data_IF_568254571308
#
_entry.id   IF_568254571308
#
_cell.length_a   1.000
_cell.length_b   1.000
_cell.length_c   1.000
_cell.angle_alpha   90.00
_cell.angle_beta   90.00
_cell.angle_gamma   90.00
#
_symmetry.space_group_name_H-M   'P 1'
#
loop_
_entity.id
_entity.type
_entity.pdbx_description
1 polymer ?
#
# COMPACT_ATOMS: atom_id res chain seq x y z
N UNK A 1 -39.13 49.33 -29.87
CA UNK A 1 -38.74 49.26 -31.51
C UNK A 1 -37.56 47.98 -31.71
N UNK A 2 -37.96 47.31 -32.58
CA UNK A 2 -36.62 46.24 -32.23
C UNK A 2 -35.86 46.26 -32.90
N UNK A 3 -34.21 46.41 -33.06
CA UNK A 3 -33.15 46.77 -33.66
C UNK A 3 -33.20 45.10 -34.70
N UNK A 4 -32.59 44.84 -36.09
CA UNK A 4 -32.48 44.28 -36.64
C UNK A 4 -31.32 44.61 -37.19
N UNK A 5 -30.64 42.97 -38.01
CA UNK A 5 -29.32 42.81 -38.95
C UNK A 5 -29.98 42.95 -40.12
N UNK A 6 -29.12 43.65 -40.91
CA UNK A 6 -29.67 43.58 -42.50
C UNK A 6 -30.31 42.64 -43.31
N UNK A 7 -30.01 41.43 -42.56
CA UNK A 7 -30.15 39.56 -43.20
C UNK A 7 -31.48 39.42 -42.42
N UNK A 8 -32.24 39.75 -41.60
CA UNK A 8 -33.43 40.14 -41.17
C UNK A 8 -33.63 39.11 -39.88
N UNK A 9 -32.73 38.72 -39.00
CA UNK A 9 -32.58 38.26 -37.86
C UNK A 9 -33.23 39.54 -36.74
N UNK A 10 -33.40 38.42 -35.82
CA UNK A 10 -33.98 39.90 -34.52
C UNK A 10 -32.31 39.58 -33.35
N UNK A 11 -32.39 40.51 -33.05
CA UNK A 11 -31.04 40.87 -32.26
C UNK A 11 -31.54 40.18 -30.97
N UNK A 12 -31.17 39.39 -29.93
CA UNK A 12 -31.15 38.87 -28.69
C UNK A 12 -29.75 39.27 -27.81
N UNK A 13 -29.88 40.00 -26.72
CA UNK A 13 -28.88 40.51 -25.98
C UNK A 13 -28.54 39.25 -24.93
N UNK A 14 -28.49 37.90 -24.90
CA UNK A 14 -28.07 37.07 -24.39
C UNK A 14 -26.78 35.95 -25.09
N UNK A 15 -25.81 36.51 -25.12
CA UNK A 15 -24.73 35.93 -25.76
C UNK A 15 -23.49 35.96 -24.76
N UNK A 16 -23.80 35.80 -23.42
CA UNK A 16 -22.33 35.25 -22.52
C UNK A 16 -22.38 34.01 -21.76
N UNK A 17 -21.79 32.92 -21.74
CA UNK A 17 -21.29 31.81 -20.71
C UNK A 17 -22.23 30.56 -20.85
N UNK A 18 -21.45 30.02 -22.09
CA UNK A 18 -21.79 28.50 -22.61
C UNK A 18 -20.70 27.85 -21.47
N UNK A 19 -20.88 27.07 -20.49
CA UNK A 19 -20.27 26.37 -19.34
C UNK A 19 -19.34 25.32 -20.05
N UNK A 20 -18.05 25.63 -20.31
CA UNK A 20 -17.36 24.42 -20.67
C UNK A 20 -17.65 22.97 -20.40
N UNK A 21 -17.88 22.37 -20.95
CA UNK A 21 -18.18 20.76 -20.44
C UNK A 21 -16.76 20.56 -21.20
N UNK A 22 -15.80 20.21 -19.92
CA UNK A 22 -14.63 19.28 -19.55
C UNK A 22 -15.56 17.70 -19.86
N UNK A 23 -14.71 17.20 -20.64
CA UNK A 23 -15.07 15.58 -21.30
C UNK A 23 -14.36 15.13 -19.74
N UNK A 24 -14.97 14.34 -18.86
CA UNK A 24 -14.38 13.47 -17.80
C UNK A 24 -14.16 12.43 -18.49
N UNK A 25 -12.51 12.12 -18.63
CA UNK A 25 -12.01 11.10 -19.42
C UNK A 25 -12.23 10.07 -18.13
N UNK A 26 -13.19 9.22 -18.48
CA UNK A 26 -13.59 8.05 -18.22
C UNK A 26 -12.71 7.12 -18.34
N UNK A 27 -11.64 6.85 -17.43
CA UNK A 27 -10.86 5.80 -16.80
C UNK A 27 -11.42 4.87 -17.59
N UNK A 28 -11.62 4.11 -18.93
CA UNK A 28 -11.73 2.63 -19.14
C UNK A 28 -10.58 2.24 -18.70
N UNK A 29 -10.13 1.07 -17.94
CA UNK A 29 -9.36 0.61 -17.24
C UNK A 29 -9.29 -0.57 -18.52
N UNK A 30 -8.65 -0.18 -19.42
CA UNK A 30 -8.40 -0.93 -20.47
C UNK A 30 -7.28 -1.47 -19.99
N UNK A 31 -7.36 -3.29 -19.90
CA UNK A 31 -6.68 -3.91 -19.72
C UNK A 31 -5.52 -3.84 -20.85
N UNK A 32 -4.54 -3.39 -20.52
CA UNK A 32 -3.58 -3.67 -21.47
C UNK A 32 -1.93 -3.05 -20.80
N UNK A 33 -0.89 -4.31 -20.02
CA UNK A 33 0.06 -4.51 -19.93
C UNK A 33 0.62 -3.31 -19.70
N UNK A 34 0.29 -2.92 -18.71
CA UNK A 34 1.08 -1.45 -18.02
C UNK A 34 1.41 -1.23 -16.32
N UNK A 35 2.79 -1.00 -16.37
CA UNK A 35 3.42 -1.76 -15.07
C UNK A 35 2.13 -1.55 -13.56
N UNK A 36 1.77 -2.77 -12.88
CA UNK A 36 1.02 -2.97 -12.13
C UNK A 36 1.86 -2.53 -10.92
N UNK A 37 1.10 -1.86 -9.79
CA UNK A 37 2.05 -1.29 -8.64
C UNK A 37 2.16 -2.63 -7.93
N UNK A 38 2.96 -2.47 -6.58
CA UNK A 38 3.57 -3.38 -5.73
C UNK A 38 2.33 -3.27 -4.81
N UNK A 39 1.39 -2.28 -4.48
CA UNK A 39 0.27 -2.59 -3.52
C UNK A 39 -0.57 -3.44 -4.48
N UNK A 40 -1.08 -3.23 -5.41
CA UNK A 40 -2.13 -3.74 -5.98
C UNK A 40 -1.58 -5.31 -6.29
N UNK A 41 -0.07 -5.49 -6.95
CA UNK A 41 0.08 -6.91 -6.79
C UNK A 41 0.08 -8.18 -5.43
N UNK A 42 0.16 -7.23 -4.40
CA UNK A 42 0.32 -7.46 -2.88
C UNK A 42 -1.81 -8.06 -2.79
N UNK A 43 -2.55 -6.54 -3.13
CA UNK A 43 -3.58 -6.96 -3.43
C UNK A 43 -5.02 -8.41 -3.83
N UNK A 44 -3.81 -8.43 -5.29
CA UNK A 44 -4.41 -10.02 -6.12
C UNK A 44 -3.82 -10.92 -5.60
N UNK A 45 -2.71 -11.18 -4.56
CA UNK A 45 -2.08 -11.88 -4.23
C UNK A 45 -3.07 -12.27 -2.69
N UNK A 46 -3.97 -11.22 -2.10
CA UNK A 46 -4.50 -11.53 -0.83
C UNK A 46 -5.24 -11.93 -1.14
N UNK A 47 -6.16 -11.64 -2.20
CA UNK A 47 -7.41 -12.23 -2.83
C UNK A 47 -7.34 -13.17 -3.33
N UNK A 48 -6.29 -13.71 -3.35
CA UNK A 48 -6.09 -15.42 -4.62
C UNK A 48 -5.91 -16.30 -2.96
N UNK A 49 -5.09 -15.34 -2.26
CA UNK A 49 -4.88 -16.31 -0.59
C UNK A 49 -6.67 -16.88 -0.19
N UNK A 50 -7.29 -15.66 0.32
CA UNK A 50 -8.31 -15.73 0.69
C UNK A 50 -9.27 -16.76 -0.10
N UNK A 51 -9.35 -16.67 -1.16
CA UNK A 51 -10.32 -16.93 -2.44
C UNK A 51 -10.18 -18.75 -2.55
N UNK A 52 -8.88 -19.44 -2.04
CA UNK A 52 -7.94 -20.44 -1.75
C UNK A 52 -8.30 -20.88 -0.32
N UNK A 53 -8.79 -20.33 0.50
CA UNK A 53 -8.94 -20.53 1.99
C UNK A 53 -7.18 -20.68 2.57
N UNK A 54 -6.34 -20.17 1.73
CA UNK A 54 -5.09 -19.92 2.65
C UNK A 54 -4.39 -19.36 3.74
N UNK A 55 -4.81 -17.96 3.59
CA UNK A 55 -4.67 -16.92 4.59
C UNK A 55 -5.79 -15.75 4.47
N UNK A 56 -6.03 -15.17 5.40
CA UNK A 56 -7.28 -13.82 6.17
C UNK A 56 -6.39 -13.07 6.08
N UNK A 57 -5.75 -12.46 4.66
CA UNK A 57 -5.15 -10.70 5.20
C UNK A 57 -5.86 -9.59 4.13
N UNK A 58 -5.51 -8.85 4.87
CA UNK A 58 -6.38 -7.36 4.02
C UNK A 58 -5.32 -5.67 4.20
N UNK A 59 -5.64 -5.29 3.82
CA UNK A 59 -5.06 -3.70 3.82
C UNK A 59 -6.07 -2.99 4.43
N UNK A 60 -5.38 -2.36 5.83
CA UNK A 60 -5.79 -1.22 6.08
C UNK A 60 -6.41 -0.15 5.46
N UNK A 61 -7.60 0.21 5.65
CA UNK A 61 -8.06 1.48 4.86
C UNK A 61 -7.25 2.85 5.29
N UNK A 62 -7.14 3.26 4.22
CA UNK A 62 -6.57 5.27 4.40
C UNK A 62 -7.46 5.35 5.74
N UNK A 63 -7.01 6.05 6.96
CA UNK A 63 -6.92 6.44 8.11
C UNK A 63 -7.74 8.21 7.96
N UNK A 64 -8.65 8.39 7.88
CA UNK A 64 -9.81 9.59 7.63
C UNK A 64 -10.43 9.91 8.60
N UNK A 65 -9.92 10.98 9.33
CA UNK A 65 -10.94 11.93 10.45
C UNK A 65 -12.49 12.50 9.79
N UNK A 66 -13.32 11.61 9.75
CA UNK A 66 -14.72 12.74 9.52
C UNK A 66 -15.03 13.72 10.03
N UNK A 67 -15.24 14.67 9.98
CA UNK A 67 -15.88 15.87 10.50
C UNK A 67 -17.14 16.06 10.02
N UNK A 68 -17.91 16.14 9.03
CA UNK A 68 -19.25 15.94 8.46
C UNK A 68 -19.35 15.20 7.83
N UNK A 69 -20.85 14.87 7.98
CA UNK A 69 -21.35 14.02 7.24
C UNK A 69 -22.76 14.35 7.17
N UNK A 70 -23.79 14.33 5.41
CA UNK A 70 -25.17 14.46 5.47
C UNK A 70 -25.53 13.03 5.36
N UNK A 71 -26.58 12.81 5.45
CA UNK A 71 -27.86 12.00 5.25
C UNK A 71 -28.72 12.60 4.20
N UNK A 72 -29.05 12.44 3.45
CA UNK A 72 -30.09 12.55 2.21
C UNK A 72 -30.69 11.63 2.33
N UNK A 73 -30.89 10.31 2.88
CA UNK A 73 -31.97 9.18 2.58
C UNK A 73 -31.39 8.34 3.82
N UNK A 74 -32.20 8.05 4.51
CA UNK A 74 -32.06 6.67 5.66
C UNK A 74 -30.56 5.43 5.05
N UNK A 75 -30.67 5.46 3.52
CA UNK A 75 -30.16 4.92 3.15
C UNK A 75 -28.23 4.95 2.54
N UNK A 76 -28.54 6.09 2.70
CA UNK A 76 -27.04 6.92 2.44
C UNK A 76 -26.79 7.78 3.53
N UNK A 77 -25.01 7.59 3.48
CA UNK A 77 -24.50 8.79 4.17
C UNK A 77 -23.27 9.21 3.62
N UNK A 78 -23.36 10.78 3.15
CA UNK A 78 -22.39 11.34 2.55
C UNK A 78 -21.30 12.09 2.93
N UNK A 79 -20.22 11.88 3.51
CA UNK A 79 -18.73 12.51 4.13
C UNK A 79 -18.88 13.96 3.28
N UNK A 80 -19.14 14.99 3.63
CA UNK A 80 -18.80 16.49 2.89
C UNK A 80 -17.67 17.01 3.47
N UNK A 81 -16.65 16.43 4.87
CA UNK A 81 -15.64 17.36 5.43
C UNK A 81 -15.11 15.93 5.79
N UNK A 82 -13.27 15.63 5.39
CA UNK A 82 -12.92 14.80 6.35
C UNK A 82 -11.46 15.02 6.30
N UNK A 83 -10.30 14.58 6.86
CA UNK A 83 -9.14 15.02 7.27
C UNK A 83 -8.15 13.57 7.26
N UNK A 84 -7.18 13.48 6.43
CA UNK A 84 -6.10 13.02 6.70
C UNK A 84 -5.47 12.77 7.45
N UNK A 85 -5.17 11.43 8.30
CA UNK A 85 -4.49 11.44 9.81
C UNK A 85 -3.86 10.72 9.32
N UNK A 86 -2.70 10.50 10.51
CA UNK A 86 -1.44 10.15 10.65
C UNK A 86 -2.03 8.62 11.10
N UNK A 87 -1.49 7.20 9.66
CA UNK A 87 -1.58 6.25 10.45
C UNK A 87 -0.84 5.99 11.21
N UNK A 88 -1.31 5.14 12.60
CA UNK A 88 -0.91 4.96 13.63
C UNK A 88 -0.10 3.52 14.14
N UNK A 89 -0.44 2.22 12.60
CA UNK A 89 0.09 0.96 12.55
C UNK A 89 0.27 0.83 11.18
N UNK A 90 1.19 -0.50 10.90
CA UNK A 90 1.42 -1.26 9.37
C UNK A 90 0.12 -1.01 8.37
N UNK A 91 0.37 -1.19 6.98
CA UNK A 91 -0.60 -1.25 6.31
C UNK A 91 -1.57 -2.44 6.25
N UNK A 92 -0.80 -3.66 6.37
CA UNK A 92 -1.15 -4.82 6.29
C UNK A 92 -1.68 -5.80 7.39
N UNK A 93 -2.67 -6.64 7.57
CA UNK A 93 -2.80 -7.69 8.78
C UNK A 93 -3.72 -8.83 8.44
N UNK A 94 -3.44 -10.18 9.29
CA UNK A 94 -4.15 -11.05 8.90
C UNK A 94 -4.22 -12.11 9.68
N UNK A 95 -4.36 -13.66 9.60
CA UNK A 95 -3.83 -14.70 9.99
C UNK A 95 -3.84 -15.43 8.93
N UNK A 96 -2.99 -16.35 9.64
CA UNK A 96 -2.46 -17.67 8.26
C UNK A 96 -2.03 -19.01 9.58
N UNK A 97 -2.67 -19.68 9.68
CA UNK A 97 -2.40 -21.28 9.88
C UNK A 97 -2.78 -20.85 11.77
N UNK A 98 -3.48 -19.63 12.29
CA UNK A 98 -3.42 -19.49 13.40
C UNK A 98 -2.43 -18.52 13.75
N UNK A 99 -1.54 -18.17 13.15
CA UNK A 99 -0.48 -17.44 12.92
C UNK A 99 -1.43 -15.96 13.02
N UNK A 100 -0.78 -14.89 13.99
CA UNK A 100 -1.18 -13.16 13.73
C UNK A 100 0.03 -12.93 12.61
N UNK A 101 -0.37 -12.24 11.16
CA UNK A 101 0.77 -11.77 10.22
C UNK A 101 0.33 -10.20 10.19
N UNK A 102 1.39 -9.52 10.35
CA UNK A 102 1.15 -7.63 10.23
C UNK A 102 2.09 -7.13 9.50
N UNK A 103 2.23 -6.54 8.53
CA UNK A 103 3.57 -6.65 7.47
C UNK A 103 3.46 -5.00 6.91
N UNK A 104 4.28 -4.64 6.35
CA UNK A 104 4.61 -3.20 6.21
C UNK A 104 5.04 -3.36 3.92
N UNK A 105 4.76 -2.86 3.24
CA UNK A 105 4.72 -2.74 1.94
C UNK A 105 5.74 -1.85 1.51
N UNK A 106 7.31 -2.02 1.01
CA UNK A 106 7.56 -0.29 0.51
C UNK A 106 8.53 -0.97 -1.30
N UNK A 107 8.59 0.02 -1.52
CA UNK A 107 9.19 0.13 -2.76
C UNK A 107 9.99 1.30 -3.35
N UNK A 108 11.30 0.60 -3.42
CA UNK A 108 12.56 1.52 -4.25
C UNK A 108 12.91 1.70 -5.37
N UNK A 109 13.17 2.81 -5.75
CA UNK A 109 13.70 2.58 -7.52
C UNK A 109 15.48 2.67 -7.07
N UNK A 110 15.97 2.80 -5.81
CA UNK A 110 17.95 2.32 -5.81
C UNK A 110 17.86 1.08 -5.95
N UNK A 111 18.79 0.96 -5.99
CA UNK A 111 19.57 -0.65 -6.67
C UNK A 111 20.67 -1.26 -5.30
N UNK A 112 21.04 -0.33 -4.76
CA UNK A 112 21.84 -0.67 -3.62
C UNK A 112 21.76 -0.61 -2.43
N UNK A 113 20.15 0.07 -1.86
CA UNK A 113 20.15 0.08 -0.33
C UNK A 113 18.39 0.61 -0.50
N UNK A 114 17.58 0.28 0.64
CA UNK A 114 16.71 0.73 0.75
C UNK A 114 16.29 1.78 1.58
N UNK A 115 16.03 3.11 1.54
CA UNK A 115 15.93 4.47 2.57
C UNK A 115 14.94 4.14 3.44
N UNK A 116 15.65 4.63 4.74
CA UNK A 116 14.65 4.87 5.97
C UNK A 116 13.63 5.29 5.91
N UNK A 117 13.80 6.76 4.89
CA UNK A 117 12.70 7.65 5.10
C UNK A 117 11.42 6.89 4.54
N UNK A 118 11.46 5.85 3.82
CA UNK A 118 9.98 5.60 3.16
C UNK A 118 9.55 4.87 4.80
N UNK A 119 9.84 4.55 6.18
CA UNK A 119 9.33 4.21 6.82
C UNK A 119 9.00 4.96 8.18
N UNK A 120 8.35 5.41 8.40
CA UNK A 120 7.60 6.49 10.41
C UNK A 120 7.88 5.41 11.27
N UNK A 121 8.19 6.07 12.11
CA UNK A 121 8.65 5.89 13.65
C UNK A 121 7.54 5.36 13.63
N UNK A 122 6.45 5.71 14.26
CA UNK A 122 4.93 4.73 14.59
C UNK A 122 5.03 3.24 13.85
N UNK A 123 5.27 3.38 12.82
CA UNK A 123 5.30 1.52 12.05
C UNK A 123 6.41 0.87 12.83
N UNK A 124 7.37 1.26 13.11
CA UNK A 124 8.66 0.64 14.27
C UNK A 124 7.82 0.07 15.08
N UNK A 125 7.61 1.11 16.12
CA UNK A 125 7.07 1.14 17.53
C UNK A 125 5.43 0.01 17.73
N UNK A 126 4.67 0.19 16.96
CA UNK A 126 4.14 -0.71 16.28
C UNK A 126 4.20 -2.27 15.97
N UNK A 127 5.28 -2.61 15.01
CA UNK A 127 6.17 -3.76 15.01
C UNK A 127 6.49 -4.16 16.24
N UNK A 128 7.28 -3.25 16.88
CA UNK A 128 7.94 -3.71 18.06
C UNK A 128 6.84 -4.10 19.61
N UNK A 129 5.61 -3.83 19.14
CA UNK A 129 4.52 -4.22 20.16
C UNK A 129 4.06 -5.47 19.85
N UNK A 130 3.98 -5.43 18.15
CA UNK A 130 3.02 -6.76 17.89
C UNK A 130 4.48 -8.35 18.13
N UNK A 131 5.98 -7.77 17.69
CA UNK A 131 6.85 -8.98 17.97
C UNK A 131 6.48 -9.73 19.55
N UNK A 132 6.35 -8.04 21.03
CA UNK A 132 6.12 -8.31 22.01
C UNK A 132 5.21 -9.26 22.12
N UNK A 133 4.14 -9.78 21.55
CA UNK A 133 2.65 -10.28 21.49
C UNK A 133 3.00 -11.55 20.75
N UNK A 134 4.05 -12.29 20.43
CA UNK A 134 4.42 -12.93 19.24
C UNK A 134 3.74 -13.56 18.09
N UNK A 135 3.67 -12.07 17.30
CA UNK A 135 3.18 -11.92 15.88
C UNK A 135 4.05 -12.36 15.03
N UNK A 136 3.43 -12.86 13.72
CA UNK A 136 5.31 -12.55 12.98
C UNK A 136 5.01 -11.07 12.14
N UNK A 137 5.89 -10.21 12.47
CA UNK A 137 6.20 -8.99 11.90
C UNK A 137 7.26 -8.78 10.71
N UNK A 138 6.87 -8.58 9.63
CA UNK A 138 8.00 -8.54 8.41
C UNK A 138 7.27 -7.29 7.63
N UNK A 139 8.42 -7.00 6.56
CA UNK A 139 8.53 -5.87 5.34
C UNK A 139 8.67 -6.39 4.30
N UNK A 140 7.63 -6.14 3.29
CA UNK A 140 8.06 -6.84 1.87
C UNK A 140 8.64 -5.25 1.23
N UNK A 141 9.68 -5.69 0.43
CA UNK A 141 10.88 -4.81 -0.02
C UNK A 141 11.15 -4.76 -1.15
N UNK A 142 10.61 -4.17 -1.97
CA UNK A 142 10.60 -4.30 -3.56
C UNK A 142 11.25 -2.97 -4.38
N UNK A 143 12.24 -3.76 -5.14
CA UNK A 143 13.52 -2.72 -5.98
C UNK A 143 13.24 -2.89 -7.19
N UNK A 144 12.31 -1.90 -7.49
CA UNK A 144 11.60 -1.84 -8.68
C UNK A 144 12.30 -1.88 -9.75
N UNK A 145 13.55 -1.32 -9.81
CA UNK A 145 14.61 -0.99 -11.10
C UNK A 145 15.53 -2.52 -11.15
N UNK A 146 15.48 -3.33 -9.81
CA UNK A 146 16.02 -4.44 -10.07
C UNK A 146 14.88 -5.64 -9.88
N UNK A 147 13.40 -5.79 -10.30
CA UNK A 147 12.53 -6.47 -10.28
C UNK A 147 12.33 -7.47 -9.31
N UNK A 148 13.12 -7.07 -8.00
CA UNK A 148 13.34 -8.17 -7.14
C UNK A 148 12.71 -7.72 -5.88
N UNK A 149 12.08 -8.82 -4.63
CA UNK A 149 11.22 -8.84 -4.01
C UNK A 149 11.73 -9.47 -2.62
N UNK A 150 11.97 -9.23 -1.41
CA UNK A 150 12.29 -9.63 -0.23
C UNK A 150 11.17 -9.74 0.70
N UNK A 151 11.50 -10.38 1.40
CA UNK A 151 10.84 -10.86 3.00
C UNK A 151 12.19 -10.20 4.04
N UNK A 152 11.61 -9.55 4.78
CA UNK A 152 12.46 -9.11 5.63
C UNK A 152 11.96 -9.38 6.91
N UNK A 153 12.41 -10.07 8.29
CA UNK A 153 11.74 -9.78 10.00
C UNK A 153 12.18 -8.16 9.86
N UNK A 154 10.78 -7.99 10.87
CA UNK A 154 10.69 -6.60 11.11
C UNK A 154 11.98 -6.68 12.57
N UNK A 155 12.18 -7.83 13.20
CA UNK A 155 13.59 -7.45 13.81
C UNK A 155 14.84 -6.68 13.79
N UNK A 156 15.00 -7.37 12.04
CA UNK A 156 16.13 -6.56 11.66
C UNK A 156 15.66 -5.36 11.16
N UNK A 157 14.92 -5.26 10.97
CA UNK A 157 14.62 -3.55 10.41
C UNK A 157 14.78 -2.69 11.24
N UNK A 158 13.96 -3.41 12.59
CA UNK A 158 14.06 -2.61 13.83
C UNK A 158 15.62 -2.11 14.08
N UNK A 159 17.02 -3.30 13.93
CA UNK A 159 17.59 -3.27 14.53
C UNK A 159 18.52 -2.10 14.42
N UNK A 160 18.13 -2.17 12.62
CA UNK A 160 19.33 -0.93 11.65
C UNK A 160 18.67 0.62 11.93
N UNK A 161 16.92 0.53 12.03
CA UNK A 161 16.66 1.62 12.35
C UNK A 161 16.76 2.15 13.52
N UNK A 162 17.33 1.67 14.62
CA UNK A 162 17.81 2.44 16.02
C UNK A 162 19.00 2.47 15.88
N UNK A 163 19.85 1.79 15.17
CA UNK A 163 21.53 2.01 14.80
C UNK A 163 21.71 3.46 14.00
N UNK A 164 21.04 3.61 13.16
CA UNK A 164 20.74 5.33 12.22
C UNK A 164 20.95 6.16 13.34
N UNK A 165 20.32 6.20 14.31
CA UNK A 165 19.94 7.32 15.73
C UNK A 165 21.68 7.58 16.11
N UNK A 166 22.24 6.67 16.31
CA UNK A 166 23.72 6.54 16.96
C UNK A 166 24.72 6.50 16.09
N UNK A 167 24.47 7.19 14.57
CA UNK A 167 25.69 7.62 13.80
C UNK A 167 25.60 6.36 12.76
N UNK A 168 24.86 5.81 12.50
CA UNK A 168 24.66 4.59 11.90
C UNK A 168 24.26 4.93 10.00
N UNK A 169 23.81 3.76 9.40
CA UNK A 169 23.46 4.09 7.96
C UNK A 169 22.24 4.56 8.23
N UNK A 170 21.33 5.62 7.12
CA UNK A 170 20.07 6.05 6.72
C UNK A 170 19.22 5.37 5.97
N UNK A 171 19.94 4.25 5.64
CA UNK A 171 18.93 2.89 4.91
C UNK A 171 20.03 1.34 4.93
N UNK A 172 19.04 1.03 4.77
CA UNK A 172 19.69 -0.63 5.00
C UNK A 172 19.79 -1.07 2.90
N UNK A 173 21.42 -1.53 3.05
CA UNK A 173 22.14 -1.93 2.05
C UNK A 173 21.40 -3.28 1.69
N UNK A 174 21.62 -3.93 0.24
CA UNK A 174 20.70 -4.56 -0.59
C UNK A 174 21.71 -5.86 -0.31
N UNK A 175 22.79 -5.75 0.15
CA UNK A 175 23.51 -7.14 0.62
C UNK A 175 23.16 -7.63 1.82
N UNK A 176 22.69 -6.64 3.36
CA UNK A 176 22.56 -6.85 4.08
C UNK A 176 20.87 -7.52 4.09
N UNK A 177 19.92 -7.01 3.49
CA UNK A 177 18.59 -7.41 2.74
C UNK A 177 18.94 -9.04 2.00
N UNK A 178 19.47 -9.17 1.61
CA UNK A 178 19.72 -10.70 0.76
C UNK A 178 20.16 -11.34 1.24
N UNK A 179 21.06 -11.00 2.80
CA UNK A 179 21.93 -11.86 3.77
C UNK A 179 20.76 -12.29 4.85
N UNK A 180 20.00 -11.80 5.25
CA UNK A 180 19.10 -11.34 6.16
C UNK A 180 17.52 -11.29 5.82
N UNK A 181 17.05 -11.64 4.60
CA UNK A 181 16.14 -11.61 3.81
C UNK A 181 15.80 -12.78 3.30
N UNK A 182 14.33 -13.28 2.98
CA UNK A 182 14.10 -14.11 1.99
C UNK A 182 13.23 -13.66 0.72
N UNK A 183 14.37 -13.95 -0.46
CA UNK A 183 14.19 -13.63 -1.88
C UNK A 183 12.80 -14.22 -2.19
N UNK A 184 11.55 -13.46 -2.53
CA UNK A 184 10.64 -14.01 -3.00
C UNK A 184 10.52 -13.48 -4.56
N UNK A 185 10.33 -14.45 -5.25
CA UNK A 185 10.03 -14.42 -7.15
C UNK A 185 8.81 -14.54 -7.12
N UNK A 186 8.50 -13.37 -7.77
CA UNK A 186 6.86 -12.58 -8.35
C UNK A 186 6.59 -14.26 -9.17
N UNK A 187 5.20 -14.16 -8.93
CA UNK A 187 4.73 -15.01 -9.32
C UNK A 187 3.43 -14.51 -11.05
N UNK A 188 2.31 -15.58 -11.40
CA UNK A 188 1.60 -15.50 -12.14
C UNK A 188 0.09 -15.20 -11.02
N UNK A 189 -0.38 -16.23 -10.06
CA UNK A 189 -1.18 -16.23 -9.33
C UNK A 189 -0.71 -17.57 -7.87
N UNK A 190 -0.22 -16.53 -7.12
CA UNK A 190 -0.28 -15.60 -6.73
C UNK A 190 1.06 -14.64 -7.23
N UNK A 191 0.34 -13.50 -7.49
CA UNK A 191 2.05 -12.44 -7.62
C UNK A 191 2.80 -12.12 -6.78
N UNK A 192 3.01 -12.02 -5.40
CA UNK A 192 3.49 -11.82 -4.49
C UNK A 192 3.62 -12.99 -3.71
N UNK A 193 4.15 -14.12 -3.67
CA UNK A 193 3.75 -15.49 -2.96
C UNK A 193 4.55 -15.60 -1.91
N UNK A 194 4.59 -14.47 -1.16
CA UNK A 194 4.87 -13.75 0.42
C UNK A 194 4.63 -15.11 1.64
N UNK A 195 3.45 -15.83 1.15
CA UNK A 195 3.52 -16.76 1.85
C UNK A 195 4.76 -17.92 1.89
N UNK A 196 5.03 -18.08 0.99
CA UNK A 196 5.87 -19.55 1.25
C UNK A 196 6.92 -18.73 1.50
N UNK A 197 7.48 -17.46 1.50
CA UNK A 197 8.82 -17.02 2.80
C UNK A 197 8.49 -17.09 4.52
N UNK A 198 6.93 -16.73 4.59
CA UNK A 198 6.66 -16.76 6.05
C UNK A 198 6.63 -18.90 6.21
N UNK A 199 6.24 -19.43 5.42
CA UNK A 199 6.67 -20.44 5.54
C UNK A 199 8.19 -21.26 6.14
N UNK A 200 9.05 -20.50 4.93
CA UNK A 200 10.58 -20.57 5.28
C UNK A 200 10.68 -19.96 6.84
N UNK A 201 10.54 -18.66 7.08
CA UNK A 201 10.59 -18.10 8.46
C UNK A 201 10.57 -19.06 9.51
N UNK A 202 9.13 -19.85 9.28
CA UNK A 202 8.22 -20.73 9.88
C UNK A 202 9.40 -21.79 10.40
N UNK A 203 9.84 -22.76 9.59
CA UNK A 203 10.41 -23.78 9.61
C UNK A 203 12.33 -23.43 10.35
N UNK A 204 12.79 -22.22 9.88
CA UNK A 204 13.79 -21.84 10.62
C UNK A 204 13.43 -21.72 11.92
N UNK A 205 12.15 -21.00 12.56
CA UNK A 205 12.11 -20.63 13.71
C UNK A 205 12.10 -22.27 14.75
N UNK A 206 11.19 -22.68 13.93
CA UNK A 206 11.18 -23.76 15.20
C UNK A 206 12.57 -25.39 15.12
N UNK A 207 13.56 -25.08 13.92
CA UNK A 207 14.71 -25.92 13.78
C UNK A 207 15.57 -24.63 15.36
N UNK A 208 14.94 -23.52 15.52
CA UNK A 208 16.19 -23.42 16.55
C UNK A 208 15.48 -23.63 17.87
N UNK A 209 14.68 -24.02 18.39
CA UNK A 209 14.23 -24.50 19.79
C UNK A 209 13.99 -25.97 20.28
N UNK A 210 15.26 -26.44 19.42
CA UNK A 210 15.42 -27.99 19.83
C UNK A 210 16.94 -28.51 20.68
#
# INVERSE_FOLDING_TARGET
MVLRYPNGQPYSKDASSKPKIQEKKTSSTIFGNRGMSFEEAINESNNFYLSKNLAVVHKKPTPIQIVKVDYPRRSAAVIKEAYFTQASTTDYNGVYRGFYLDFEAKETKNKTSFPFNNFHEHQIKHMESCLKQDGICFVLLWFSSLKRCFYLNSTHLIDYWYQQKDGGRKSLPLASIEELGIEITPGFLPRVPYLDAVDRYLSLSKGEKH
#
